data_IF_205977502716
#
_entry.id   IF_205977502716
#
_cell.length_a   1.000
_cell.length_b   1.000
_cell.length_c   1.000
_cell.angle_alpha   90.00
_cell.angle_beta   90.00
_cell.angle_gamma   90.00
#
_symmetry.space_group_name_H-M   'P 1'
#
loop_
_entity.id
_entity.type
_entity.pdbx_description
1 polymer ?
#
# COMPACT_ATOMS: atom_id res chain seq x y z
N UNK A 1 19.77 21.44 -20.85
CA UNK A 1 18.70 22.16 -19.58
C UNK A 1 17.27 21.24 -19.35
N UNK A 2 17.10 20.25 -20.81
CA UNK A 2 15.81 18.84 -19.92
C UNK A 2 16.17 18.09 -18.62
N UNK A 3 17.11 17.23 -18.87
CA UNK A 3 18.27 16.42 -17.97
C UNK A 3 17.66 16.88 -16.73
N UNK A 4 18.19 18.11 -16.13
CA UNK A 4 18.77 18.42 -14.91
C UNK A 4 17.40 18.91 -14.32
N UNK A 5 16.20 19.78 -15.01
CA UNK A 5 15.05 20.11 -14.44
C UNK A 5 14.49 18.30 -14.37
N UNK A 6 14.47 17.52 -15.01
CA UNK A 6 13.46 16.10 -14.76
C UNK A 6 14.62 15.68 -13.41
N UNK A 7 15.65 15.64 -13.07
CA UNK A 7 16.64 14.72 -12.27
C UNK A 7 15.96 15.55 -11.27
N UNK A 8 15.91 17.04 -10.40
CA UNK A 8 15.42 17.55 -9.63
C UNK A 8 14.31 17.67 -9.51
N UNK A 9 13.01 17.27 -10.34
CA UNK A 9 11.83 16.61 -9.90
C UNK A 9 11.90 15.11 -9.52
N UNK A 10 12.32 14.37 -10.15
CA UNK A 10 12.21 13.00 -9.92
C UNK A 10 13.11 13.00 -8.28
N UNK A 11 14.02 13.60 -7.78
CA UNK A 11 14.18 13.47 -6.36
C UNK A 11 14.00 14.36 -5.89
N UNK A 12 12.66 15.44 -6.14
CA UNK A 12 11.77 15.84 -4.79
C UNK A 12 10.78 15.02 -5.22
N UNK A 13 10.28 14.22 -5.77
CA UNK A 13 8.82 13.52 -6.06
C UNK A 13 9.19 12.27 -5.03
N UNK A 14 10.46 11.86 -5.28
CA UNK A 14 11.07 10.90 -3.99
C UNK A 14 11.20 10.65 -2.80
N UNK A 15 11.33 12.62 -2.23
CA UNK A 15 11.23 13.51 -1.12
C UNK A 15 9.82 13.25 -0.38
N UNK A 16 9.11 13.62 -0.95
CA UNK A 16 7.46 13.90 -0.83
C UNK A 16 6.98 12.14 -0.51
N UNK A 17 7.28 11.20 -1.29
CA UNK A 17 6.98 9.67 -1.40
C UNK A 17 7.55 9.41 0.37
N UNK A 18 9.05 9.60 0.60
CA UNK A 18 9.17 9.39 1.91
C UNK A 18 8.43 10.33 3.06
N UNK A 19 7.82 11.40 2.95
CA UNK A 19 7.11 11.39 3.65
C UNK A 19 5.39 11.63 4.07
N UNK A 20 5.05 10.72 2.81
CA UNK A 20 3.77 9.88 3.13
C UNK A 20 4.15 8.13 3.74
N UNK A 21 3.87 8.29 4.89
CA UNK A 21 3.95 7.30 5.83
C UNK A 21 2.65 5.98 5.67
N UNK A 22 3.31 5.11 5.97
CA UNK A 22 2.78 3.84 6.03
C UNK A 22 2.94 3.27 7.65
N UNK A 23 1.67 3.62 8.15
CA UNK A 23 1.79 3.87 10.08
C UNK A 23 1.70 2.48 10.65
N UNK A 24 0.75 1.59 9.51
CA UNK A 24 0.39 0.43 9.76
C UNK A 24 0.08 -0.82 8.64
N UNK A 25 0.42 -1.89 8.67
CA UNK A 25 -0.57 -2.44 7.55
C UNK A 25 -0.79 -4.19 7.93
N UNK A 26 -1.64 -4.52 7.59
CA UNK A 26 -2.11 -6.04 8.04
C UNK A 26 -2.70 -7.11 7.01
N UNK A 27 -2.61 -8.12 6.78
CA UNK A 27 -3.10 -8.68 5.52
C UNK A 27 -4.29 -9.99 6.39
N UNK A 28 -5.44 -10.16 6.29
CA UNK A 28 -6.03 -11.20 6.54
C UNK A 28 -7.06 -11.55 5.82
N UNK A 29 -8.24 -12.95 5.99
CA UNK A 29 -8.95 -13.44 5.47
C UNK A 29 -10.34 -12.75 6.29
N UNK A 30 -11.10 -12.34 5.99
CA UNK A 30 -12.41 -12.12 6.80
C UNK A 30 -13.51 -13.17 6.35
N UNK A 31 -14.03 -14.08 7.06
CA UNK A 31 -15.15 -14.85 7.08
C UNK A 31 -16.29 -14.37 6.63
N UNK A 32 -17.01 -14.69 5.40
CA UNK A 32 -17.75 -14.49 4.41
C UNK A 32 -19.19 -15.76 4.66
N UNK A 33 -20.45 -14.79 4.85
CA UNK A 33 -21.21 -15.99 5.45
C UNK A 33 -21.74 -16.80 4.16
N UNK A 34 -21.21 -16.51 2.88
CA UNK A 34 -21.37 -17.81 1.48
C UNK A 34 -20.01 -17.19 0.46
N UNK A 35 -19.48 -18.16 -0.01
CA UNK A 35 -18.26 -18.28 -0.78
C UNK A 35 -16.58 -18.66 -0.06
N UNK A 36 -15.73 -17.79 -0.51
CA UNK A 36 -14.48 -17.45 -0.67
C UNK A 36 -14.51 -16.58 0.87
N UNK A 37 -13.71 -16.55 1.79
CA UNK A 37 -13.08 -15.52 2.71
C UNK A 37 -12.26 -14.34 2.01
N UNK A 38 -13.24 -13.28 2.33
CA UNK A 38 -12.54 -12.02 1.49
C UNK A 38 -11.01 -11.24 1.87
N UNK A 39 -10.31 -11.49 0.86
CA UNK A 39 -9.14 -11.14 1.58
C UNK A 39 -8.93 -9.59 1.91
N UNK A 40 -8.83 -8.77 3.12
CA UNK A 40 -8.81 -7.70 3.62
C UNK A 40 -7.26 -6.98 3.94
N UNK A 41 -6.78 -5.62 3.06
CA UNK A 41 -6.00 -4.94 3.22
C UNK A 41 -6.33 -3.89 4.00
N UNK A 42 -5.79 -3.94 5.33
CA UNK A 42 -5.97 -2.96 6.71
C UNK A 42 -4.71 -1.93 7.30
N UNK A 43 -4.96 -0.44 6.30
CA UNK A 43 -3.59 -0.08 5.59
C UNK A 43 -4.20 1.50 6.39
N UNK A 44 -3.53 1.62 7.73
CA UNK A 44 -3.17 3.42 8.26
C UNK A 44 -1.77 3.64 7.64
N UNK A 45 -2.25 5.15 7.36
CA UNK A 45 -1.04 5.87 6.64
C UNK A 45 -1.36 7.50 7.26
N UNK A 46 -0.76 8.42 6.80
CA UNK A 46 -0.10 9.79 7.54
C UNK A 46 0.58 10.26 6.14
N UNK A 47 -0.20 11.48 5.74
CA UNK A 47 -0.08 12.34 4.82
C UNK A 47 1.09 13.72 4.95
N UNK A 48 2.25 13.11 5.52
CA UNK A 48 3.33 14.05 6.08
C UNK A 48 3.73 14.70 4.89
N UNK A 49 2.88 14.83 3.82
CA UNK A 49 3.69 16.34 2.67
C UNK A 49 2.99 17.56 3.10
N UNK A 50 3.24 18.48 2.14
CA UNK A 50 2.96 19.70 2.44
C UNK A 50 1.65 19.71 0.78
N UNK A 51 1.51 19.21 0.75
CA UNK A 51 0.09 18.78 -0.27
C UNK A 51 -0.61 18.12 -0.23
N UNK A 52 -2.09 18.46 -0.48
CA UNK A 52 -3.06 17.27 -0.37
C UNK A 52 -3.12 16.09 -1.29
N UNK A 53 -2.84 14.80 -0.69
CA UNK A 53 -2.53 13.90 -1.88
C UNK A 53 -4.69 13.11 -2.23
N UNK A 54 -4.44 12.93 -4.00
CA UNK A 54 -5.61 12.35 -3.97
C UNK A 54 -5.49 10.61 -4.59
N UNK A 55 -4.42 10.53 -4.90
CA UNK A 55 -3.84 8.95 -5.31
C UNK A 55 -2.65 8.68 -4.56
N UNK A 56 -2.51 7.38 -4.27
CA UNK A 56 -1.07 6.51 -3.85
C UNK A 56 -1.15 5.30 -4.39
N UNK A 57 -0.19 5.32 -5.16
CA UNK A 57 0.63 4.16 -5.71
C UNK A 57 1.38 3.11 -4.32
N UNK A 58 1.10 1.75 -4.06
CA UNK A 58 1.78 1.48 -3.19
C UNK A 58 2.14 0.16 -3.88
N UNK A 59 3.04 -0.66 -3.58
CA UNK A 59 3.15 -1.95 -3.23
C UNK A 59 3.27 -2.76 -1.93
N UNK A 60 2.92 -3.55 -2.29
CA UNK A 60 1.91 -4.69 -1.36
C UNK A 60 3.26 -6.37 -1.63
N UNK A 61 3.98 -6.60 -0.19
CA UNK A 61 4.74 -7.67 -0.11
C UNK A 61 4.42 -8.52 0.86
N UNK A 62 4.54 -9.99 0.78
CA UNK A 62 3.89 -10.77 2.13
C UNK A 62 4.64 -11.60 1.46
N UNK A 63 5.79 -11.36 3.06
CA UNK A 63 6.92 -12.83 3.02
C UNK A 63 6.95 -13.10 4.65
N UNK A 64 7.33 -14.21 4.68
CA UNK A 64 8.08 -14.35 6.37
C UNK A 64 9.83 -14.53 6.63
N UNK A 65 9.60 -14.06 7.36
CA UNK A 65 10.81 -13.79 8.45
C UNK A 65 12.08 -14.65 7.70
N UNK A 66 13.33 -14.33 7.18
CA UNK A 66 14.34 -15.06 6.85
C UNK A 66 14.43 -15.71 5.19
N UNK A 67 13.02 -15.80 4.76
CA UNK A 67 12.55 -16.16 3.12
C UNK A 67 13.15 -15.25 2.24
N UNK A 68 14.17 -15.44 1.18
CA UNK A 68 14.66 -14.64 0.05
C UNK A 68 13.49 -14.23 -1.08
N UNK A 69 12.51 -15.52 -1.12
CA UNK A 69 11.54 -15.21 -1.95
C UNK A 69 10.06 -15.09 -1.42
N UNK A 70 9.68 -13.62 -1.40
CA UNK A 70 7.67 -13.44 -0.75
C UNK A 70 7.48 -14.32 -1.55
N UNK A 71 6.31 -14.55 -0.53
CA UNK A 71 4.78 -15.43 -0.95
C UNK A 71 4.04 -14.87 -1.91
N UNK A 72 4.42 -13.40 -1.74
CA UNK A 72 3.42 -12.32 -2.83
C UNK A 72 4.03 -11.27 -2.66
N UNK A 73 3.84 -10.69 -4.06
CA UNK A 73 4.26 -9.26 -4.33
C UNK A 73 3.09 -9.20 -5.37
N UNK A 74 2.59 -7.69 -5.08
CA UNK A 74 2.02 -6.97 -6.05
C UNK A 74 1.72 -5.51 -6.28
N UNK A 75 1.41 -4.81 -7.21
CA UNK A 75 1.44 -2.83 -7.07
C UNK A 75 -0.01 -2.99 -6.90
N UNK A 76 -0.35 -1.98 -6.32
CA UNK A 76 -2.23 -1.28 -6.76
C UNK A 76 -2.03 0.09 -6.09
N UNK A 77 -3.17 0.73 -6.36
CA UNK A 77 -3.35 2.41 -6.24
C UNK A 77 -4.45 2.57 -5.53
N UNK A 78 -4.51 3.32 -4.84
CA UNK A 78 -5.90 3.82 -3.98
C UNK A 78 -6.42 5.61 -4.08
N UNK A 79 -7.26 5.59 -5.06
CA UNK A 79 -8.14 6.55 -5.20
C UNK A 79 -8.83 7.40 -3.71
N UNK A 80 -8.13 8.58 -3.37
CA UNK A 80 -8.68 8.99 -2.33
C UNK A 80 -9.94 10.21 -2.60
N UNK A 81 -10.88 9.47 -2.04
CA UNK A 81 -12.39 10.31 -2.18
C UNK A 81 -11.83 11.85 -1.37
N UNK A 82 -12.00 13.05 -2.19
CA UNK A 82 -11.81 14.17 -1.21
C UNK A 82 -10.16 14.55 -1.09
N UNK A 83 -9.53 13.50 -1.41
CA UNK A 83 -7.67 13.62 -1.20
C UNK A 83 -7.54 13.77 0.31
N UNK A 84 -6.45 13.69 0.79
CA UNK A 84 -6.04 13.31 2.10
C UNK A 84 -5.17 14.55 2.53
N UNK A 85 -5.58 15.26 3.77
CA UNK A 85 -4.89 17.00 3.79
C UNK A 85 -3.52 16.99 4.17
N UNK A 86 -2.67 17.53 4.29
CA UNK A 86 -1.19 18.06 4.77
C UNK A 86 -1.87 17.43 6.26
N UNK A 87 -0.49 16.19 7.17
CA UNK A 87 -0.66 16.08 8.44
C UNK A 87 -2.11 15.36 8.58
N UNK A 88 -2.93 14.75 7.61
CA UNK A 88 -4.13 14.03 8.17
C UNK A 88 -3.82 12.26 8.12
N UNK A 89 -4.44 11.73 8.80
CA UNK A 89 -4.59 10.14 8.84
C UNK A 89 -5.75 9.87 8.86
N UNK A 90 -5.43 8.60 7.66
CA UNK A 90 -6.29 7.81 7.00
C UNK A 90 -6.03 6.26 7.44
N UNK A 91 -6.93 5.69 7.92
CA UNK A 91 -7.61 3.62 7.85
C UNK A 91 -8.60 3.65 6.94
N UNK A 92 -7.52 2.81 6.05
CA UNK A 92 -8.36 1.90 4.66
C UNK A 92 -8.60 0.70 4.98
N UNK A 93 -9.53 0.14 4.85
CA UNK A 93 -9.80 -1.51 4.25
C UNK A 93 -10.31 -1.76 3.53
N UNK A 94 -9.57 -1.81 2.42
CA UNK A 94 -9.21 -2.52 0.99
C UNK A 94 -9.47 -3.93 0.81
N UNK A 95 -10.46 -4.04 0.45
CA UNK A 95 -11.18 -5.65 -0.09
C UNK A 95 -11.09 -5.82 -1.35
N UNK A 96 -9.79 -6.50 -1.63
CA UNK A 96 -9.18 -6.79 -3.06
C UNK A 96 -10.65 -8.18 -3.57
N UNK A 97 -10.44 -7.91 -4.61
CA UNK A 97 -11.74 -8.77 -5.39
C UNK A 97 -10.88 -10.62 -5.05
N UNK A 98 -11.82 -10.98 -4.07
CA UNK A 98 -11.99 -12.73 -3.50
C UNK A 98 -10.91 -13.86 -4.82
N UNK A 99 -11.63 -13.43 -6.05
CA UNK A 99 -10.85 -14.48 -6.89
C UNK A 99 -9.80 -13.95 -7.87
N UNK A 100 -9.29 -12.84 -7.54
CA UNK A 100 -7.68 -12.43 -8.07
C UNK A 100 -6.87 -13.12 -7.06
N UNK A 101 -5.82 -13.17 -7.34
CA UNK A 101 -4.39 -13.89 -6.76
C UNK A 101 -4.50 -13.47 -5.64
N UNK A 102 -4.54 -11.89 -4.73
CA UNK A 102 -4.80 -11.55 -3.55
C UNK A 102 -6.21 -12.67 -2.57
N UNK A 103 -7.02 -13.16 -3.24
CA UNK A 103 -8.12 -14.21 -2.62
C UNK A 103 -7.39 -15.77 -2.29
N UNK A 104 -6.38 -16.18 -3.68
CA UNK A 104 -6.28 -17.33 -3.95
C UNK A 104 -5.04 -17.49 -2.62
N UNK A 105 -3.97 -16.53 -1.77
CA UNK A 105 -3.12 -16.86 -1.23
C UNK A 105 -3.47 -17.42 0.07
N UNK A 106 -2.49 -18.41 -0.08
CA UNK A 106 -2.19 -19.63 1.40
C UNK A 106 -1.00 -19.00 1.77
N UNK A 107 -0.86 -18.71 2.82
CA UNK A 107 0.63 -17.66 3.66
C UNK A 107 0.00 -18.48 4.91
N UNK A 108 1.77 -18.96 5.54
CA UNK A 108 1.50 -18.99 6.78
C UNK A 108 1.61 -18.13 7.67
N UNK A 109 1.46 -18.23 9.17
CA UNK A 109 0.37 -17.37 10.25
C UNK A 109 2.15 -16.45 10.20
N UNK A 110 3.42 -16.61 10.33
CA UNK A 110 4.30 -16.11 10.87
C UNK A 110 5.00 -15.08 9.55
N UNK A 111 4.08 -15.04 7.96
CA UNK A 111 3.91 -14.25 7.09
C UNK A 111 3.48 -12.70 7.26
N UNK A 112 4.47 -11.88 7.13
CA UNK A 112 4.56 -10.41 7.38
C UNK A 112 3.90 -9.42 6.18
N UNK A 113 2.54 -8.92 6.33
CA UNK A 113 2.46 -8.03 4.88
C UNK A 113 2.94 -6.45 5.29
N UNK A 114 4.15 -5.89 4.35
CA UNK A 114 4.44 -4.67 4.20
C UNK A 114 4.14 -3.99 3.30
N UNK A 115 3.88 -3.04 3.34
CA UNK A 115 3.21 -1.77 2.16
C UNK A 115 4.50 -0.74 2.39
N UNK A 116 5.10 -0.58 0.98
CA UNK A 116 6.21 0.72 0.71
C UNK A 116 4.66 1.80 -0.55
N UNK A 117 5.19 2.81 -0.24
CA UNK A 117 4.89 4.09 -1.23
C UNK A 117 5.15 3.98 -2.60
N UNK A 118 5.25 3.36 -3.35
CA UNK A 118 5.86 3.59 -5.13
C UNK A 118 4.85 5.33 -5.61
N UNK A 119 4.33 5.73 -5.55
CA UNK A 119 4.04 7.35 -6.08
C UNK A 119 2.57 7.87 -5.22
N UNK A 120 2.71 9.37 -5.55
CA UNK A 120 1.43 10.05 -4.73
C UNK A 120 1.21 11.11 -6.07
#
# INVERSE_FOLDING_TARGET
KELEAKQTSAAQAAEKMKAFKVERSRFYFQKENYGNDQPILDISVENGTDKAVARVFFKGVIASPGRSVPWFSDVFNYKISGGLEPSEKANWKLAPNRYSDWGKLEVPADAVFTVTVTGL
#
